data_IF_843981653790
#
_entry.id   IF_843981653790
#
_cell.length_a   1.000
_cell.length_b   1.000
_cell.length_c   1.000
_cell.angle_alpha   90.00
_cell.angle_beta   90.00
_cell.angle_gamma   90.00
#
_symmetry.space_group_name_H-M   'P 1'
#
loop_
_entity.id
_entity.type
_entity.pdbx_description
1 polymer ?
#
# COMPACT_ATOMS: atom_id res chain seq x y z
N UNK A 1 -7.04 19.17 20.36
CA UNK A 1 -6.54 17.87 19.40
C UNK A 1 -5.21 17.67 20.05
N UNK A 2 -4.33 16.49 19.86
CA UNK A 2 -3.38 16.44 20.08
C UNK A 2 -2.67 15.68 18.78
N UNK A 3 -1.49 16.62 17.92
CA UNK A 3 -1.60 16.24 16.83
C UNK A 3 -0.58 14.79 17.00
N UNK A 4 0.20 14.18 17.89
CA UNK A 4 1.29 13.67 18.23
C UNK A 4 0.87 12.20 18.16
N UNK A 5 -0.45 11.57 18.49
CA UNK A 5 -0.84 10.38 17.73
C UNK A 5 -1.01 10.45 16.01
N UNK A 6 -1.15 11.75 15.19
CA UNK A 6 -1.53 11.64 13.96
C UNK A 6 -0.32 11.51 13.30
N UNK A 7 0.67 11.95 14.08
CA UNK A 7 2.45 12.20 13.75
C UNK A 7 3.02 10.50 13.68
N UNK A 8 2.49 9.89 14.91
CA UNK A 8 3.29 8.62 14.91
C UNK A 8 2.47 7.60 13.70
N UNK A 9 1.07 7.63 13.74
CA UNK A 9 0.49 7.20 12.84
C UNK A 9 0.87 6.82 11.51
N UNK A 10 1.27 8.04 11.00
CA UNK A 10 1.55 8.78 9.24
C UNK A 10 2.84 8.40 9.55
N UNK A 11 3.97 8.34 10.56
CA UNK A 11 5.38 7.18 10.47
C UNK A 11 5.13 6.14 10.09
N UNK A 12 4.41 5.27 10.91
CA UNK A 12 4.36 3.77 11.53
C UNK A 12 3.34 3.08 9.89
N UNK A 13 2.50 4.22 9.62
CA UNK A 13 1.82 3.57 8.42
C UNK A 13 2.51 3.15 7.47
N UNK A 14 3.21 3.79 6.44
CA UNK A 14 4.62 2.90 5.71
C UNK A 14 5.53 2.00 6.09
N UNK A 15 5.62 2.14 7.43
CA UNK A 15 6.77 1.01 8.23
C UNK A 15 5.27 -0.19 7.92
N UNK A 16 4.57 -0.21 8.34
CA UNK A 16 3.43 -1.19 8.77
C UNK A 16 3.17 -2.11 7.34
N UNK A 17 3.37 -0.55 6.30
CA UNK A 17 2.70 -1.35 4.63
C UNK A 17 3.97 -2.16 3.99
N UNK A 18 5.02 -1.35 4.45
CA UNK A 18 6.46 -2.41 4.26
C UNK A 18 6.45 -3.92 4.68
N UNK A 19 6.12 -4.18 6.08
CA UNK A 19 6.49 -4.92 7.02
C UNK A 19 4.99 -6.11 6.23
N UNK A 20 4.20 -5.50 5.39
CA UNK A 20 2.84 -6.51 5.24
C UNK A 20 3.58 -7.28 3.70
N UNK A 21 4.18 -5.68 2.83
CA UNK A 21 4.88 -6.33 1.39
C UNK A 21 5.69 -7.71 1.80
N UNK A 22 6.85 -7.28 2.83
CA UNK A 22 7.98 -8.21 3.08
C UNK A 22 7.21 -9.57 3.68
N UNK A 23 6.13 -9.47 4.26
CA UNK A 23 5.97 -10.73 4.78
C UNK A 23 5.45 -11.34 3.80
N UNK A 24 5.65 -12.59 4.34
CA UNK A 24 5.36 -13.86 3.58
C UNK A 24 3.87 -14.40 3.92
N UNK A 25 3.20 -14.05 5.54
CA UNK A 25 2.37 -14.74 5.80
C UNK A 25 1.66 -13.23 5.74
N UNK A 26 0.37 -12.84 4.94
CA UNK A 26 -0.18 -11.42 4.68
C UNK A 26 -1.29 -11.81 6.24
N UNK A 27 -0.68 -10.16 7.00
CA UNK A 27 -1.81 -10.24 8.23
C UNK A 27 -3.32 -10.04 7.85
N UNK A 28 -3.64 -9.56 6.66
CA UNK A 28 -4.72 -8.81 5.73
C UNK A 28 -5.96 -10.57 6.30
N UNK A 29 -5.53 -11.67 6.43
CA UNK A 29 -6.66 -13.06 6.66
C UNK A 29 -7.28 -13.01 7.83
N UNK A 30 -7.08 -12.39 8.93
CA UNK A 30 -7.98 -12.15 10.14
C UNK A 30 -7.33 -10.92 10.93
N UNK A 31 -9.02 -10.64 11.47
CA UNK A 31 -9.31 -9.38 12.52
C UNK A 31 -9.56 -10.04 14.31
N UNK A 32 -8.53 -9.68 14.90
CA UNK A 32 -7.45 -8.19 14.96
C UNK A 32 -6.15 -8.66 14.49
N UNK A 33 -5.58 -7.45 13.78
CA UNK A 33 -4.64 -7.79 12.49
C UNK A 33 -3.42 -7.88 13.63
N UNK A 34 -2.61 -8.78 13.35
CA UNK A 34 -1.42 -9.27 14.46
C UNK A 34 -0.39 -8.25 14.43
N UNK A 35 -0.34 -7.59 12.95
CA UNK A 35 1.45 -6.39 12.86
C UNK A 35 0.17 -5.38 13.40
N UNK A 36 -1.11 -4.66 13.42
CA UNK A 36 -1.53 -3.89 14.43
C UNK A 36 -1.09 -3.42 15.38
N UNK A 37 -1.38 -5.19 16.29
CA UNK A 37 -1.42 -5.30 17.80
C UNK A 37 0.15 -5.47 17.91
N UNK A 38 1.00 -5.33 17.01
CA UNK A 38 2.29 -5.61 17.79
C UNK A 38 3.11 -4.21 17.55
N UNK A 39 2.90 -3.26 16.95
CA UNK A 39 2.94 -2.21 17.04
C UNK A 39 2.49 -1.53 18.51
N UNK A 40 1.23 -1.47 18.54
CA UNK A 40 0.25 -1.22 19.89
C UNK A 40 1.37 -1.67 20.90
N UNK A 41 1.88 -3.14 20.90
CA UNK A 41 2.91 -3.38 21.93
C UNK A 41 4.04 -2.63 22.12
N UNK A 42 4.71 -2.46 21.17
CA UNK A 42 5.84 -1.75 21.03
C UNK A 42 5.45 -0.31 21.69
N UNK A 43 4.29 0.29 21.48
CA UNK A 43 4.14 1.75 22.11
C UNK A 43 3.78 1.44 23.56
N UNK A 44 3.18 0.40 23.74
CA UNK A 44 3.20 0.11 25.40
C UNK A 44 4.03 0.38 26.32
N UNK A 45 5.08 -0.45 25.70
CA UNK A 45 6.37 -1.27 26.17
C UNK A 45 7.21 0.07 26.45
N UNK A 46 7.28 1.23 24.78
CA UNK A 46 7.81 2.46 25.02
C UNK A 46 7.44 3.63 26.44
N UNK A 47 5.86 3.01 26.29
CA UNK A 47 5.54 4.24 27.22
C UNK A 47 5.39 3.51 28.99
N UNK A 48 5.79 1.98 28.91
CA UNK A 48 6.08 1.63 30.63
C UNK A 48 7.23 1.91 30.73
N UNK A 49 8.81 2.32 29.81
CA UNK A 49 9.28 2.63 29.70
C UNK A 49 9.60 3.98 30.81
N UNK A 50 9.46 4.54 29.61
CA UNK A 50 8.78 6.20 30.32
C UNK A 50 8.30 6.33 31.60
N UNK A 51 7.55 6.01 31.73
CA UNK A 51 7.02 5.41 33.03
C UNK A 51 7.96 4.98 34.26
N UNK A 52 9.11 4.37 33.82
CA UNK A 52 9.85 3.04 34.87
C UNK A 52 10.72 4.27 35.09
N UNK A 53 10.93 5.30 34.36
CA UNK A 53 12.29 6.23 34.26
C UNK A 53 11.88 7.50 34.86
N UNK A 54 10.82 7.29 35.37
CA UNK A 54 9.80 8.89 35.74
C UNK A 54 9.99 9.81 34.57
N UNK A 55 9.69 9.46 33.39
CA UNK A 55 9.67 10.35 32.23
C UNK A 55 8.03 10.60 32.11
N UNK A 56 7.24 11.45 31.84
CA UNK A 56 5.86 11.48 31.69
C UNK A 56 5.45 10.82 30.31
N UNK A 57 4.92 9.89 30.63
CA UNK A 57 3.98 9.01 29.23
C UNK A 57 4.00 10.09 28.08
N UNK A 58 4.98 9.27 26.83
CA UNK A 58 4.42 10.00 25.36
C UNK A 58 3.22 10.15 24.91
N UNK A 59 2.52 9.09 25.36
CA UNK A 59 0.94 8.76 24.47
C UNK A 59 0.06 8.53 25.80
N UNK A 60 -1.23 8.68 25.55
CA UNK A 60 -2.19 8.82 26.43
C UNK A 60 -3.12 7.48 25.91
N UNK A 61 -3.97 6.58 26.94
CA UNK A 61 -4.87 5.48 26.23
C UNK A 61 -5.99 5.94 25.09
N UNK A 62 -6.29 6.81 25.10
CA UNK A 62 -7.21 7.89 23.72
C UNK A 62 -6.36 8.04 22.31
N UNK A 63 -5.10 8.31 23.05
CA UNK A 63 -4.04 8.37 21.75
C UNK A 63 -3.40 7.35 20.97
N UNK A 64 -3.53 6.16 21.49
CA UNK A 64 -3.08 4.62 21.66
C UNK A 64 -4.22 4.30 20.56
N UNK A 65 -5.59 4.26 21.11
CA UNK A 65 -6.93 4.05 20.64
C UNK A 65 -6.50 4.46 19.24
N UNK A 66 -6.40 5.99 18.83
CA UNK A 66 -6.43 6.55 17.13
C UNK A 66 -5.33 5.52 16.34
N UNK A 67 -3.96 5.73 17.32
CA UNK A 67 -2.93 5.23 16.04
C UNK A 67 -3.58 3.51 15.83
N UNK A 68 -3.88 2.81 16.50
CA UNK A 68 -4.68 1.13 16.15
C UNK A 68 -5.95 1.66 15.06
N UNK A 69 -6.59 2.47 15.06
CA UNK A 69 -7.41 2.66 14.06
C UNK A 69 -6.58 2.73 12.87
N UNK A 70 -6.07 4.21 12.52
CA UNK A 70 -4.88 4.09 11.74
C UNK A 70 -4.24 3.00 10.77
N UNK A 71 -3.62 2.73 11.89
CA UNK A 71 -2.84 1.45 11.44
C UNK A 71 -4.03 0.02 10.82
N UNK A 72 -5.18 0.14 11.57
CA UNK A 72 -6.05 -1.11 10.87
C UNK A 72 -6.33 -0.47 9.79
N UNK A 73 -7.31 0.48 9.41
CA UNK A 73 -7.46 0.89 8.21
C UNK A 73 -6.40 0.87 7.41
N UNK A 74 -5.50 1.05 7.91
CA UNK A 74 -4.20 0.96 6.48
C UNK A 74 -3.33 -0.38 6.35
N UNK A 75 -3.73 -1.32 7.26
CA UNK A 75 -3.87 -2.45 6.88
C UNK A 75 -4.49 -3.49 6.22
N UNK A 76 -5.93 -3.06 6.35
CA UNK A 76 -6.79 -3.04 5.41
C UNK A 76 -6.68 -2.92 4.21
N UNK A 77 -6.27 -1.73 3.76
CA UNK A 77 -6.01 -1.66 2.61
C UNK A 77 -4.90 -2.12 2.23
N UNK A 78 -3.57 -1.76 2.27
CA UNK A 78 -2.61 -2.63 2.04
C UNK A 78 -2.47 -4.12 1.84
N UNK A 79 -3.70 -4.93 1.73
CA UNK A 79 -3.68 -5.91 1.23
C UNK A 79 -2.88 -6.42 0.53
N UNK A 80 -1.91 -7.59 0.61
CA UNK A 80 -1.17 -8.02 -0.42
C UNK A 80 -1.97 -8.37 -1.64
N UNK A 81 -3.18 -9.33 -1.34
CA UNK A 81 -3.58 -9.21 -2.95
C UNK A 81 -4.30 -8.43 -3.57
N UNK A 82 -4.35 -7.41 -2.90
CA UNK A 82 -4.62 -6.31 -4.13
C UNK A 82 -3.34 -5.67 -4.66
N UNK A 83 -2.42 -6.04 -4.25
CA UNK A 83 -1.17 -5.21 -5.18
C UNK A 83 -0.86 -6.34 -5.91
N UNK A 84 -0.92 -7.87 -5.87
CA UNK A 84 -0.50 -8.73 -6.45
C UNK A 84 -1.54 -9.26 -7.58
N UNK A 85 -2.75 -8.87 -7.51
CA UNK A 85 -3.87 -8.94 -8.42
C UNK A 85 -3.58 -7.37 -9.22
N UNK A 86 -3.59 -6.40 -8.89
CA UNK A 86 -3.87 -5.25 -9.68
C UNK A 86 -2.66 -4.75 -10.15
N UNK A 87 -1.65 -4.93 -9.65
CA UNK A 87 -0.22 -4.95 -10.43
C UNK A 87 -0.40 -5.24 -11.73
N UNK A 88 -0.62 -6.54 -12.15
CA UNK A 88 -0.62 -7.12 -13.65
C UNK A 88 -1.39 -6.58 -14.54
N UNK A 89 -3.03 -6.10 -13.33
CA UNK A 89 -3.77 -5.57 -14.62
C UNK A 89 -3.75 -4.71 -15.17
N UNK A 90 -2.39 -3.96 -14.67
CA UNK A 90 -1.77 -2.18 -15.48
C UNK A 90 -0.92 -2.13 -16.09
N UNK A 91 0.21 -3.52 -16.20
CA UNK A 91 0.87 -3.58 -17.37
C UNK A 91 0.76 -5.15 -18.23
N UNK A 92 0.49 -6.46 -17.57
CA UNK A 92 0.94 -7.31 -17.96
C UNK A 92 -0.09 -7.78 -19.41
N UNK A 93 -1.36 -7.19 -19.76
CA UNK A 93 -1.55 -7.52 -21.24
C UNK A 93 -0.57 -7.10 -22.18
N UNK A 94 0.10 -5.54 -21.84
CA UNK A 94 0.98 -5.28 -23.05
C UNK A 94 2.48 -6.59 -23.24
N UNK A 95 2.89 -6.76 -21.99
CA UNK A 95 4.29 -7.40 -22.33
C UNK A 95 4.12 -8.95 -22.03
N UNK A 96 2.57 -9.57 -21.78
CA UNK A 96 2.83 -10.67 -22.13
C UNK A 96 1.91 -10.98 -23.12
N UNK A 97 1.63 -9.93 -24.28
CA UNK A 97 1.00 -10.34 -25.56
C UNK A 97 2.01 -11.27 -26.66
N UNK A 98 1.49 -11.99 -26.81
CA UNK A 98 2.17 -13.07 -27.81
C UNK A 98 1.82 -13.23 -29.15
N UNK A 99 1.74 -13.48 -30.42
CA UNK A 99 1.36 -14.08 -31.21
C UNK A 99 0.24 -14.58 -31.24
N UNK A 100 0.39 -16.31 -30.47
CA UNK A 100 -0.66 -16.82 -30.07
C UNK A 100 -1.80 -16.92 -29.33
N UNK A 101 -1.77 -15.88 -28.10
CA UNK A 101 -2.49 -15.22 -27.49
C UNK A 101 -3.58 -14.04 -27.84
N UNK A 102 -3.31 -13.16 -28.80
CA UNK A 102 -4.07 -12.62 -29.73
C UNK A 102 -4.37 -11.38 -29.23
N UNK A 103 -3.55 -11.36 -27.68
CA UNK A 103 -4.63 -10.01 -26.96
C UNK A 103 -4.40 -8.51 -27.40
N UNK A 104 -3.60 -8.10 -28.26
CA UNK A 104 -3.35 -7.39 -28.90
C UNK A 104 -4.90 -6.61 -29.66
N UNK A 105 -5.25 -7.79 -30.30
CA UNK A 105 -6.76 -7.80 -31.70
C UNK A 105 -7.96 -8.13 -30.57
N UNK A 106 -7.70 -8.69 -29.22
CA UNK A 106 -8.67 -8.93 -28.73
C UNK A 106 -9.18 -8.11 -27.54
N UNK A 107 -8.07 -7.35 -26.97
CA UNK A 107 -8.34 -6.50 -25.50
C UNK A 107 -7.92 -5.04 -25.45
N UNK A 108 -6.69 -4.55 -26.26
CA UNK A 108 -6.12 -3.68 -26.53
C UNK A 108 -7.08 -2.49 -26.40
N UNK A 109 -8.46 -2.41 -27.37
CA UNK A 109 -9.08 -1.70 -27.91
C UNK A 109 -9.87 -1.03 -26.69
N UNK A 110 -10.07 -2.08 -25.34
CA UNK A 110 -10.63 -1.81 -24.15
C UNK A 110 -10.06 -1.63 -22.64
N UNK A 111 -8.72 -1.38 -23.17
CA UNK A 111 -7.26 -0.97 -22.20
C UNK A 111 -7.26 0.18 -21.97
N UNK A 112 -7.98 1.07 -21.19
CA UNK A 112 -8.02 2.79 -21.61
C UNK A 112 -6.45 2.79 -20.76
N UNK A 113 -5.67 3.84 -21.74
CA UNK A 113 -4.65 4.58 -21.13
C UNK A 113 -4.04 5.02 -20.22
N UNK A 114 -5.34 5.59 -19.60
CA UNK A 114 -5.62 6.16 -18.23
C UNK A 114 -5.63 5.21 -16.79
N UNK A 115 -5.81 4.00 -17.15
CA UNK A 115 -5.42 2.75 -15.85
C UNK A 115 -4.59 1.91 -16.53
N UNK A 116 -4.09 1.88 -17.27
CA UNK A 116 -2.83 0.90 -17.69
C UNK A 116 -1.57 1.64 -18.36
N UNK A 117 -0.23 0.82 -18.34
CA UNK A 117 0.96 1.47 -18.73
C UNK A 117 1.27 0.14 -19.97
N UNK A 118 0.92 1.18 -21.67
CA UNK A 118 1.06 0.53 -22.30
C UNK A 118 2.56 0.16 -23.28
N UNK A 119 3.81 1.27 -22.46
CA UNK A 119 4.86 1.49 -22.95
C UNK A 119 5.79 0.25 -22.66
N UNK A 120 6.34 -0.59 -23.31
CA UNK A 120 7.41 -1.48 -23.28
C UNK A 120 8.80 -1.08 -22.85
N UNK A 121 8.99 -0.31 -23.13
CA UNK A 121 10.08 0.71 -22.48
C UNK A 121 10.04 0.86 -21.18
N UNK A 122 8.35 0.98 -20.49
CA UNK A 122 8.90 1.54 -19.12
C UNK A 122 8.46 0.06 -18.12
N UNK A 123 7.70 -0.66 -18.78
CA UNK A 123 7.56 -1.85 -18.66
C UNK A 123 9.17 -3.19 -18.69
N UNK A 124 9.84 -2.75 -19.73
CA UNK A 124 10.91 -3.64 -19.52
C UNK A 124 11.81 -2.83 -18.03
N UNK A 125 12.16 -1.59 -17.71
CA UNK A 125 12.51 -1.62 -16.89
C UNK A 125 11.53 -1.81 -15.46
N UNK A 126 10.69 -2.11 -15.34
CA UNK A 126 9.76 -2.49 -14.17
C UNK A 126 10.14 -4.74 -14.43
N UNK A 127 10.32 -5.24 -15.52
CA UNK A 127 10.36 -6.57 -15.09
C UNK A 127 11.78 -7.44 -15.39
N UNK A 128 12.13 -6.71 -16.43
CA UNK A 128 13.74 -6.91 -16.47
C UNK A 128 14.52 -6.38 -15.45
N UNK A 129 14.39 -5.57 -14.60
CA UNK A 129 14.97 -4.59 -13.93
C UNK A 129 15.93 -3.34 -14.60
N UNK A 130 17.60 -3.31 -14.29
CA UNK A 130 18.47 -2.50 -14.97
C UNK A 130 17.75 -1.09 -15.14
N UNK A 131 16.66 -0.22 -14.81
CA UNK A 131 16.51 0.78 -14.81
C UNK A 131 16.02 1.28 -13.06
N UNK A 132 16.34 3.02 -13.56
CA UNK A 132 16.55 3.41 -11.89
C UNK A 132 15.17 4.40 -12.13
N UNK A 133 14.11 3.62 -11.00
CA UNK A 133 12.70 4.30 -10.96
C UNK A 133 12.55 5.35 -10.98
N UNK A 134 13.22 6.31 -10.34
CA UNK A 134 13.49 7.68 -10.55
C UNK A 134 13.44 8.78 -11.49
N UNK A 135 13.53 8.17 -12.86
CA UNK A 135 13.58 8.51 -14.07
C UNK A 135 12.05 9.05 -13.95
N UNK A 136 12.25 10.62 -14.44
CA UNK A 136 10.48 11.51 -14.75
C UNK A 136 9.77 10.43 -15.70
N UNK A 137 10.20 10.02 -16.77
CA UNK A 137 9.54 8.84 -17.39
C UNK A 137 8.65 7.94 -16.84
N UNK A 138 9.36 6.96 -16.38
CA UNK A 138 8.73 5.99 -14.94
C UNK A 138 7.82 6.66 -14.29
N UNK A 139 8.14 7.58 -13.80
CA UNK A 139 7.30 8.08 -12.35
C UNK A 139 5.77 8.32 -13.15
N UNK A 140 5.89 9.34 -13.92
CA UNK A 140 4.48 10.14 -14.82
C UNK A 140 3.94 9.01 -15.66
N UNK A 141 4.66 7.81 -15.83
CA UNK A 141 3.71 6.27 -16.46
C UNK A 141 3.16 6.17 -15.24
N UNK A 142 3.44 5.77 -14.48
CA UNK A 142 2.91 4.92 -13.23
C UNK A 142 2.02 5.86 -12.55
N UNK A 143 2.31 7.01 -12.05
CA UNK A 143 1.97 7.55 -11.01
C UNK A 143 0.08 8.21 -11.14
N UNK A 144 -0.13 8.13 -12.53
CA UNK A 144 -1.49 8.30 -13.23
C UNK A 144 -2.41 7.47 -12.91
N UNK A 145 -1.87 6.46 -13.52
CA UNK A 145 -2.64 4.58 -13.02
C UNK A 145 -2.92 4.34 -12.02
N UNK A 146 -1.93 4.55 -10.96
CA UNK A 146 -2.03 4.66 -9.49
C UNK A 146 -3.21 5.45 -8.70
N UNK A 147 -2.57 7.33 -9.25
CA UNK A 147 -3.97 7.56 -8.56
C UNK A 147 -4.79 7.57 -9.18
N UNK A 148 -5.13 6.93 -10.32
CA UNK A 148 -6.81 6.73 -11.02
C UNK A 148 -7.15 5.65 -9.81
N UNK A 149 -6.67 4.56 -10.25
CA UNK A 149 -6.77 2.91 -9.51
C UNK A 149 -6.72 3.45 -7.76
N UNK A 150 -6.22 3.95 -6.82
CA UNK A 150 -6.23 4.59 -5.77
C UNK A 150 -7.70 5.61 -5.39
N UNK A 151 -8.03 5.89 -6.53
CA UNK A 151 -9.07 6.95 -6.58
C UNK A 151 -10.40 5.81 -6.84
N UNK A 152 -10.72 5.57 -7.23
CA UNK A 152 -11.20 4.09 -7.69
C UNK A 152 -12.07 3.70 -6.45
N UNK A 153 -10.66 2.37 -5.73
CA UNK A 153 -10.59 2.07 -4.72
C UNK A 153 -11.07 2.57 -3.54
N UNK A 154 -10.62 3.96 -3.30
CA UNK A 154 -11.76 5.14 -1.81
C UNK A 154 -12.79 5.07 -2.18
N UNK A 155 -13.13 5.50 -3.46
CA UNK A 155 -14.79 5.61 -3.43
C UNK A 155 -15.92 4.54 -3.66
N UNK A 156 -15.05 2.75 -3.79
CA UNK A 156 -15.77 1.63 -3.52
C UNK A 156 -15.75 1.63 -2.01
N UNK A 157 -14.60 1.52 -1.58
CA UNK A 157 -14.97 1.80 0.26
C UNK A 157 -15.80 2.58 0.87
N UNK A 158 -15.57 3.66 0.35
CA UNK A 158 -16.64 4.82 0.92
C UNK A 158 -18.03 4.43 0.13
N UNK A 159 -18.55 3.86 -0.91
CA UNK A 159 -19.49 3.30 -0.98
C UNK A 159 -20.01 2.01 -0.41
N UNK A 160 -19.68 1.53 0.72
CA UNK A 160 -19.74 0.41 1.20
C UNK A 160 -19.51 0.62 2.65
N UNK A 161 -19.60 1.43 3.03
CA UNK A 161 -18.99 2.17 4.62
C UNK A 161 -20.59 3.15 4.55
#
# INVERSE_FOLDING_TARGET
MNWKPILVGLVLIPINSLLILLARVSPTFAVPFYNVILFLFVLLVINGFCRAVRLQPILKPSELGLIYIMLSCSTALTCNHLLTELMPVIGYPFWYATAENEWKSLFFRYLPDWLTVSDLRILRGYYEGGSSFHRSAHLQAWLWPIACWSTFLAVLVWSML
#
